data_IF_981471933906
#
_entry.id   IF_981471933906
#
_cell.length_a   1.000
_cell.length_b   1.000
_cell.length_c   1.000
_cell.angle_alpha   90.00
_cell.angle_beta   90.00
_cell.angle_gamma   90.00
#
_symmetry.space_group_name_H-M   'P 1'
#
loop_
_entity.id
_entity.type
_entity.pdbx_description
1 polymer ?
#
# COMPACT_ATOMS: atom_id res chain seq x y z
N UNK A 1 7.33 6.17 -8.48
CA UNK A 1 6.78 6.68 -9.68
C UNK A 1 5.49 7.33 -9.52
N UNK A 2 6.01 8.60 -10.55
CA UNK A 2 5.36 10.41 -10.63
C UNK A 2 5.69 10.56 -11.78
N UNK A 3 4.59 9.56 -12.78
CA UNK A 3 4.34 9.33 -14.16
C UNK A 3 3.29 10.65 -14.55
N UNK A 4 3.58 11.31 -15.06
CA UNK A 4 2.44 12.36 -15.21
C UNK A 4 1.10 11.43 -16.42
N UNK A 5 1.54 10.95 -17.32
CA UNK A 5 1.03 10.20 -18.54
C UNK A 5 0.33 9.15 -17.75
N UNK A 6 0.65 8.81 -17.05
CA UNK A 6 0.00 7.44 -16.07
C UNK A 6 -1.13 7.83 -15.73
N UNK A 7 -1.21 8.95 -14.35
CA UNK A 7 -2.02 9.60 -14.06
C UNK A 7 -3.19 10.01 -14.57
N UNK A 8 -3.57 10.85 -15.76
CA UNK A 8 -3.83 11.22 -16.92
C UNK A 8 -5.12 10.28 -16.73
N UNK A 9 -4.37 8.90 -17.27
CA UNK A 9 -5.07 7.80 -17.75
C UNK A 9 -5.87 7.23 -16.98
N UNK A 10 -6.37 7.84 -15.60
CA UNK A 10 -6.57 6.77 -14.80
C UNK A 10 -8.10 7.57 -14.34
N UNK A 11 -8.98 6.62 -14.24
CA UNK A 11 -10.66 7.22 -14.18
C UNK A 11 -10.38 7.84 -12.72
N UNK A 12 -11.77 7.77 -12.36
CA UNK A 12 -11.81 8.20 -10.97
C UNK A 12 -12.06 7.08 -9.62
N UNK A 13 -12.17 6.55 -9.92
CA UNK A 13 -11.89 5.37 -9.11
C UNK A 13 -10.40 4.87 -9.47
N UNK A 14 -9.89 4.50 -10.16
CA UNK A 14 -8.33 3.99 -10.53
C UNK A 14 -7.37 4.88 -9.37
N UNK A 15 -7.90 6.60 -10.10
CA UNK A 15 -7.37 7.34 -8.89
C UNK A 15 -7.01 7.32 -7.71
N UNK A 16 -8.45 7.20 -7.42
CA UNK A 16 -8.87 7.12 -5.28
C UNK A 16 -8.32 5.65 -5.01
N UNK A 17 -7.94 4.49 -5.97
CA UNK A 17 -7.06 3.04 -5.11
C UNK A 17 -5.88 3.28 -5.43
N UNK A 18 -5.46 4.38 -6.39
CA UNK A 18 -3.96 4.48 -6.56
C UNK A 18 -3.55 5.70 -5.17
N UNK A 19 -3.76 6.38 -5.10
CA UNK A 19 -3.50 7.56 -3.99
C UNK A 19 -4.30 6.71 -3.06
N UNK A 20 -4.62 5.85 -2.38
CA UNK A 20 -5.02 5.17 -1.05
C UNK A 20 -3.71 4.18 -0.97
N UNK A 21 -3.35 3.67 -2.02
CA UNK A 21 -2.44 2.38 -2.61
C UNK A 21 -0.83 3.79 -1.96
N UNK A 22 -0.89 4.61 -2.38
CA UNK A 22 0.48 5.55 -2.23
C UNK A 22 0.38 5.78 -0.64
N UNK A 23 -0.48 6.31 0.22
CA UNK A 23 -0.70 6.46 1.31
C UNK A 23 -0.24 4.97 2.17
N UNK A 24 -0.90 4.07 1.51
CA UNK A 24 -0.53 2.32 2.30
C UNK A 24 1.06 2.40 2.44
N UNK A 25 1.63 2.64 1.30
CA UNK A 25 3.05 2.89 1.29
C UNK A 25 3.73 3.45 2.02
N UNK A 26 3.01 4.77 1.96
CA UNK A 26 4.19 5.42 2.57
C UNK A 26 4.01 5.78 4.26
N UNK A 27 3.03 5.04 4.68
CA UNK A 27 2.43 4.53 6.15
C UNK A 27 3.08 3.30 6.53
N UNK A 28 3.51 2.22 5.73
CA UNK A 28 3.50 0.71 5.94
C UNK A 28 5.40 1.08 5.68
N UNK A 29 5.08 1.06 4.25
CA UNK A 29 6.96 0.81 3.85
C UNK A 29 8.31 1.86 4.40
N UNK A 30 7.47 3.04 4.98
CA UNK A 30 8.23 4.22 5.12
C UNK A 30 9.11 3.49 6.67
N UNK A 31 10.16 4.08 6.74
CA UNK A 31 10.94 3.66 8.22
C UNK A 31 10.37 3.69 9.55
N UNK A 32 9.08 4.20 9.56
CA UNK A 32 8.20 4.00 10.56
C UNK A 32 6.78 3.84 10.30
N UNK A 33 6.33 2.64 11.20
CA UNK A 33 4.70 2.33 11.16
C UNK A 33 3.78 3.22 11.79
N UNK A 34 3.08 3.70 10.74
CA UNK A 34 2.05 4.51 11.11
C UNK A 34 0.85 4.14 11.89
N UNK A 35 0.95 4.64 13.06
CA UNK A 35 -0.57 3.88 14.16
C UNK A 35 -1.72 4.14 12.96
N UNK A 36 -1.90 4.96 12.30
CA UNK A 36 -3.48 4.79 11.17
C UNK A 36 -2.99 3.80 10.19
N UNK A 37 -1.63 3.25 10.50
CA UNK A 37 -1.90 2.33 8.88
C UNK A 37 -2.96 1.32 8.98
N UNK A 38 -3.60 0.74 10.08
CA UNK A 38 -4.96 -0.07 10.03
C UNK A 38 -5.95 0.49 8.95
N UNK A 39 -6.24 2.14 9.45
CA UNK A 39 -7.13 2.61 8.67
C UNK A 39 -7.00 2.88 7.24
N UNK A 40 -6.07 3.09 6.65
CA UNK A 40 -5.26 3.36 5.45
C UNK A 40 -5.04 1.79 4.63
N UNK A 41 -4.91 0.95 5.23
CA UNK A 41 -4.86 -0.53 4.44
C UNK A 41 -6.59 -1.16 4.47
N UNK A 42 -7.46 -0.63 5.18
CA UNK A 42 -9.02 -1.22 5.24
C UNK A 42 -9.42 -0.21 3.96
N UNK A 43 -9.03 1.54 3.99
CA UNK A 43 -9.13 2.34 2.69
C UNK A 43 -8.94 1.74 1.34
N UNK A 44 -7.18 1.35 1.58
CA UNK A 44 -7.15 0.92 0.46
C UNK A 44 -7.85 -0.45 -0.42
N UNK A 45 -8.28 -1.34 0.56
CA UNK A 45 -9.51 -2.72 0.43
C UNK A 45 -10.06 -2.35 -0.16
N UNK A 46 -11.01 -1.25 0.38
CA UNK A 46 -12.37 -0.91 0.01
C UNK A 46 -12.53 0.10 -1.66
N UNK A 47 -11.22 0.79 -2.10
CA UNK A 47 -11.18 1.23 -2.62
C UNK A 47 -10.83 0.17 -4.14
N UNK A 48 -10.21 -0.76 -3.50
CA UNK A 48 -9.93 -2.49 -5.54
C UNK A 48 -11.22 -2.93 -5.24
N UNK A 49 -11.90 -2.75 -3.82
CA UNK A 49 -13.17 -3.94 -3.99
C UNK A 49 -13.89 -3.17 -5.05
N UNK A 50 -14.21 -1.40 -5.11
CA UNK A 50 -14.93 -0.85 -5.89
C UNK A 50 -14.25 -0.82 -7.38
N UNK A 51 -13.30 -1.16 -7.56
CA UNK A 51 -12.91 -1.08 -8.96
C UNK A 51 -13.35 -2.34 -9.50
N UNK A 52 -13.88 -3.56 -8.97
CA UNK A 52 -14.22 -4.85 -9.32
C UNK A 52 -13.04 -5.50 -8.73
N UNK A 53 -11.60 -5.12 -8.57
CA UNK A 53 -10.47 -6.39 -8.31
C UNK A 53 -10.53 -6.93 -7.31
N UNK A 54 -10.48 -8.25 -7.78
CA UNK A 54 -10.16 -9.74 -6.81
C UNK A 54 -9.11 -9.01 -6.16
N UNK A 55 -9.24 -8.74 -4.80
CA UNK A 55 -7.67 -8.76 -3.96
C UNK A 55 -7.23 -10.06 -3.87
N UNK A 56 -6.11 -9.88 -4.72
CA UNK A 56 -5.58 -11.24 -4.44
C UNK A 56 -4.98 -11.36 -3.39
N UNK A 57 -4.07 -12.65 -3.18
CA UNK A 57 -4.15 -13.14 -1.56
C UNK A 57 -3.12 -12.19 -0.99
N UNK A 58 -2.47 -12.13 -1.91
CA UNK A 58 -1.22 -10.89 -1.52
C UNK A 58 -1.65 -9.73 -0.42
N UNK A 59 -2.56 -9.04 -0.49
CA UNK A 59 -3.47 -7.80 -0.20
C UNK A 59 -3.71 -8.69 1.64
N UNK A 60 -4.66 -9.75 1.55
CA UNK A 60 -4.83 -10.37 2.79
C UNK A 60 -3.65 -10.51 3.35
N UNK A 61 -2.35 -11.49 2.78
CA UNK A 61 -1.34 -11.64 3.37
C UNK A 61 -0.73 -10.52 3.98
N UNK A 62 -0.84 -9.27 3.25
CA UNK A 62 0.26 -8.29 3.48
C UNK A 62 -0.82 -7.88 4.67
N UNK A 63 -2.23 -7.65 5.14
CA UNK A 63 -2.82 -7.00 6.43
C UNK A 63 -2.83 -8.39 6.96
N UNK A 64 -2.47 -9.23 6.93
CA UNK A 64 -2.10 -10.49 8.24
C UNK A 64 -0.79 -10.44 8.53
N UNK A 65 -0.02 -10.25 8.17
CA UNK A 65 1.30 -9.79 8.87
C UNK A 65 1.85 -8.42 9.15
N UNK A 66 0.47 -7.32 8.58
CA UNK A 66 0.93 -6.17 9.30
C UNK A 66 1.11 -5.93 10.82
N UNK A 67 0.47 -7.22 11.60
CA UNK A 67 0.86 -7.33 13.13
C UNK A 67 1.76 -7.82 13.09
N UNK A 68 2.60 -8.38 12.91
CA UNK A 68 4.26 -9.15 13.29
C UNK A 68 5.60 -8.11 12.39
N UNK A 69 4.48 -7.25 11.49
CA UNK A 69 6.06 -6.62 11.47
C UNK A 69 6.69 -5.52 12.16
N UNK A 70 8.03 -5.43 12.60
CA UNK A 70 8.67 -4.44 13.53
C UNK A 70 8.52 -3.06 12.31
N UNK A 71 8.36 -2.19 13.96
CA UNK A 71 7.83 -0.62 13.38
C UNK A 71 8.88 -0.34 12.47
N UNK A 72 10.16 -0.40 12.02
CA UNK A 72 11.11 -0.58 11.84
C UNK A 72 11.18 -1.32 10.50
N UNK A 73 10.45 -0.80 9.63
CA UNK A 73 10.53 -1.89 8.32
C UNK A 73 11.96 -1.55 7.04
N UNK A 74 12.47 -0.60 7.22
CA UNK A 74 13.39 -0.05 6.53
C UNK A 74 14.77 0.26 6.81
N UNK A 75 15.30 -0.19 7.93
CA UNK A 75 16.28 -0.09 8.64
C UNK A 75 17.06 -1.28 8.19
N UNK A 76 16.48 -2.15 7.63
CA UNK A 76 16.54 -3.13 6.92
C UNK A 76 17.04 -3.33 5.46
N UNK A 77 18.48 -2.31 5.67
CA UNK A 77 18.96 -2.28 4.40
C UNK A 77 19.61 -3.67 4.91
N UNK A 78 18.95 -5.22 4.40
CA UNK A 78 19.68 -6.21 3.33
C UNK A 78 20.13 -5.74 2.15
N UNK A 79 21.27 -5.11 2.10
CA UNK A 79 21.90 -5.32 0.39
C UNK A 79 22.12 -6.81 0.59
N UNK A 80 21.63 -7.38 -0.46
CA UNK A 80 21.91 -8.81 -0.27
C UNK A 80 21.22 -8.78 -2.40
N UNK A 81 22.52 -8.57 -2.68
CA UNK A 81 22.28 -8.56 -3.95
C UNK A 81 23.99 -8.19 -4.49
N UNK A 82 25.04 -8.31 -3.75
CA UNK A 82 26.53 -9.20 -4.66
C UNK A 82 26.53 -10.28 -3.98
#
# INVERSE_FOLDING_TARGET
MKDPVFKSKLTKKETAAWTSSKELEKNFLGNHKAENYGKSSITCLKAYKTMGCNMSLKIYFLRSHLEFYPENLGSVNDEHGE
#
